data_IF_888355179229
#
_entry.id   IF_888355179229
#
_cell.length_a   1.000
_cell.length_b   1.000
_cell.length_c   1.000
_cell.angle_alpha   90.00
_cell.angle_beta   90.00
_cell.angle_gamma   90.00
#
_symmetry.space_group_name_H-M   'P 1'
#
loop_
_entity.id
_entity.type
_entity.pdbx_description
1 polymer ?
#
# COMPACT_ATOMS: atom_id res chain seq x y z
N UNK A 1 -11.44 -2.60 13.55
CA UNK A 1 -12.61 -2.93 12.62
C UNK A 1 -12.08 -2.44 11.14
N UNK A 2 -11.62 -3.04 10.40
CA UNK A 2 -11.31 -2.50 9.13
C UNK A 2 -12.68 -2.55 7.93
N UNK A 3 -12.58 -0.93 7.35
CA UNK A 3 -13.85 -0.84 6.35
C UNK A 3 -13.64 -1.06 5.03
N UNK A 4 -14.38 -0.87 4.19
CA UNK A 4 -14.38 -0.68 2.93
C UNK A 4 -14.28 0.48 1.94
N UNK A 5 -14.06 1.49 1.34
CA UNK A 5 -15.42 2.41 0.72
C UNK A 5 -14.72 2.53 -0.84
N UNK A 6 -14.98 2.49 -1.55
CA UNK A 6 -15.15 2.69 -3.08
C UNK A 6 -15.24 3.68 -3.14
N UNK A 7 -13.87 4.34 -3.88
CA UNK A 7 -14.19 5.75 -4.45
C UNK A 7 -13.68 5.38 -6.10
N UNK A 8 -15.12 6.03 -7.30
CA UNK A 8 -15.23 5.58 -8.46
C UNK A 8 -13.80 5.12 -9.19
N UNK A 9 -13.71 5.07 -10.45
CA UNK A 9 -12.87 4.34 -10.90
C UNK A 9 -12.42 2.97 -10.67
N UNK A 10 -10.65 2.59 -11.17
CA UNK A 10 -10.10 1.47 -10.66
C UNK A 10 -9.78 1.09 -9.22
N UNK A 11 -10.43 1.08 -8.07
CA UNK A 11 -9.61 1.01 -7.26
C UNK A 11 -10.90 1.16 -5.80
N UNK A 12 -10.33 1.13 -4.79
CA UNK A 12 -11.29 1.46 -3.71
C UNK A 12 -9.90 1.59 -2.50
N UNK A 13 -10.16 2.20 -1.57
CA UNK A 13 -9.45 2.60 -0.19
C UNK A 13 -10.44 0.90 0.97
N UNK A 14 -9.23 0.82 1.71
CA UNK A 14 -9.70 -0.25 2.95
C UNK A 14 -9.35 1.00 4.13
N UNK A 15 -9.86 0.85 5.30
CA UNK A 15 -10.29 1.96 6.53
C UNK A 15 -10.32 1.16 7.54
N UNK A 16 -8.94 1.79 8.37
CA UNK A 16 -9.40 1.04 10.03
C UNK A 16 -10.25 2.03 10.80
N UNK A 17 -10.88 1.42 11.54
CA UNK A 17 -11.65 1.94 12.21
C UNK A 17 -11.09 1.74 13.90
N UNK A 18 -11.87 2.62 15.17
CA UNK A 18 -11.74 2.26 16.23
C UNK A 18 -13.08 3.38 16.72
N UNK A 19 -14.32 2.58 16.98
CA UNK A 19 -15.65 3.01 16.68
C UNK A 19 -16.43 4.01 15.83
N UNK A 20 -15.99 5.44 16.51
CA UNK A 20 -16.38 6.32 14.40
C UNK A 20 -15.12 6.49 14.63
N UNK A 21 -13.75 6.21 14.90
CA UNK A 21 -12.43 7.03 14.64
C UNK A 21 -11.78 6.56 13.65
N UNK A 22 -11.54 7.08 12.56
CA UNK A 22 -11.01 6.61 11.08
C UNK A 22 -9.02 6.02 11.45
N UNK A 23 -8.51 5.48 12.10
CA UNK A 23 -7.01 5.19 12.12
C UNK A 23 -6.17 5.56 11.17
N UNK A 24 -6.44 4.52 9.79
CA UNK A 24 -5.71 4.62 9.21
C UNK A 24 -6.59 4.19 7.75
N UNK A 25 -5.51 4.78 6.61
CA UNK A 25 -6.15 3.98 5.21
C UNK A 25 -5.50 3.72 4.50
N UNK A 26 -5.82 2.84 2.83
CA UNK A 26 -4.80 2.34 2.49
C UNK A 26 -5.81 2.02 0.89
N UNK A 27 -5.29 2.56 -0.45
CA UNK A 27 -6.13 2.44 -1.49
C UNK A 27 -4.99 1.40 -2.30
N UNK A 28 -5.88 0.41 -2.94
CA UNK A 28 -5.65 -0.57 -3.67
C UNK A 28 -6.18 -0.21 -5.37
N UNK A 29 -5.10 0.11 -5.60
CA UNK A 29 -5.24 0.15 -7.67
C UNK A 29 -6.17 -1.17 -8.42
N UNK A 30 -7.01 -0.84 -8.54
CA UNK A 30 -7.06 -2.46 -9.79
C UNK A 30 -6.18 -2.34 -11.17
N UNK A 31 -5.01 -2.05 -10.94
CA UNK A 31 -3.95 -2.24 -11.82
C UNK A 31 -3.62 -3.85 -12.33
N UNK A 32 -2.63 -4.23 -13.26
CA UNK A 32 -1.98 -5.30 -13.69
C UNK A 32 -0.79 -5.07 -13.22
N UNK A 33 -0.03 -5.82 -12.33
CA UNK A 33 -0.48 -6.24 -11.17
C UNK A 33 -1.46 -5.02 -9.81
N UNK A 34 -2.23 -5.65 -9.05
CA UNK A 34 -2.70 -4.51 -8.18
C UNK A 34 -1.93 -3.54 -7.76
N UNK A 35 -1.82 -2.18 -6.82
CA UNK A 35 -0.85 -1.87 -6.62
C UNK A 35 -1.40 -1.17 -5.48
N UNK A 36 -0.46 -0.86 -3.94
CA UNK A 36 -0.96 -0.48 -3.22
C UNK A 36 -0.15 0.59 -2.85
N UNK A 37 -1.16 1.60 -2.45
CA UNK A 37 -1.01 2.88 -2.88
C UNK A 37 -1.42 3.38 -1.37
N UNK A 38 -0.91 4.72 -1.07
CA UNK A 38 -1.67 6.02 0.10
C UNK A 38 -1.96 5.28 1.34
N UNK A 39 -0.61 4.25 1.94
CA UNK A 39 -1.02 3.49 3.32
C UNK A 39 -0.66 4.70 4.09
N UNK A 40 -1.87 5.47 5.06
CA UNK A 40 -1.40 6.13 5.85
C UNK A 40 -2.08 6.01 7.26
N UNK A 41 -1.74 5.93 8.51
CA UNK A 41 -1.88 5.86 9.68
C UNK A 41 -1.86 7.25 10.68
N UNK A 42 -2.57 7.60 11.23
CA UNK A 42 -2.82 8.77 12.42
C UNK A 42 -1.67 8.89 13.27
N UNK A 43 -1.14 9.83 13.53
CA UNK A 43 0.12 9.91 14.45
C UNK A 43 -0.20 9.07 15.70
N UNK A 44 -1.55 9.44 16.52
CA UNK A 44 -0.92 8.59 17.70
C UNK A 44 -1.39 7.21 17.54
N UNK A 45 -2.02 6.51 16.59
CA UNK A 45 -2.19 5.33 16.30
C UNK A 45 -0.90 4.85 15.28
N UNK A 46 0.16 4.89 15.40
CA UNK A 46 1.08 4.29 14.29
C UNK A 46 1.81 3.24 15.46
N UNK A 47 2.90 2.19 14.69
CA UNK A 47 3.41 1.28 15.57
C UNK A 47 2.57 0.12 16.01
N UNK A 48 1.22 0.42 15.75
CA UNK A 48 -0.04 -0.04 16.77
C UNK A 48 -0.26 -1.27 15.77
N UNK A 49 0.53 -1.62 14.57
CA UNK A 49 0.09 -3.18 13.69
C UNK A 49 -1.09 -2.35 12.52
N UNK A 50 -1.32 -1.37 12.80
CA UNK A 50 -2.59 -0.77 11.68
C UNK A 50 -1.82 -0.77 10.46
N UNK A 51 -1.11 0.07 9.82
CA UNK A 51 -0.43 -0.07 8.69
C UNK A 51 -0.30 -1.74 8.40
N UNK A 52 0.22 -2.83 8.65
CA UNK A 52 0.30 -3.84 8.56
C UNK A 52 -1.13 -4.69 8.65
N UNK A 53 -2.16 -4.35 9.32
CA UNK A 53 -3.15 -4.72 9.06
C UNK A 53 -3.96 -4.55 7.77
N UNK A 54 -3.73 -3.40 7.45
CA UNK A 54 -4.28 -2.63 5.51
C UNK A 54 -3.58 -3.01 4.75
N UNK A 55 -2.21 -3.27 5.05
CA UNK A 55 -1.50 -4.08 3.77
C UNK A 55 -1.97 -5.29 4.10
N UNK A 56 -2.43 -6.02 4.61
CA UNK A 56 -2.42 -7.40 4.58
C UNK A 56 -4.20 -7.49 4.24
N UNK A 57 -4.80 -6.70 4.67
CA UNK A 57 -6.21 -6.48 4.24
C UNK A 57 -6.47 -6.64 2.18
N UNK A 58 -5.21 -5.02 2.01
CA UNK A 58 -5.50 -4.76 1.04
C UNK A 58 -5.17 -6.26 -0.02
N UNK A 59 -3.75 -7.23 0.43
CA UNK A 59 -3.52 -8.28 -0.05
C UNK A 59 -4.74 -9.36 -0.27
N UNK A 60 -5.53 -9.70 0.45
CA UNK A 60 -6.67 -10.10 0.93
C UNK A 60 -7.63 -10.11 -0.41
N UNK A 61 -7.70 -8.77 -0.57
CA UNK A 61 -8.77 -8.43 -1.35
C UNK A 61 -8.57 -8.67 -2.81
N UNK A 62 -7.04 -8.45 -2.83
CA UNK A 62 -6.08 -8.96 -4.14
C UNK A 62 -6.60 -10.04 -4.51
N UNK A 63 -6.37 -10.97 -3.66
CA UNK A 63 -6.00 -12.60 -4.19
C UNK A 63 -7.92 -13.30 -4.24
N UNK A 64 -8.46 -12.70 -3.46
CA UNK A 64 -9.94 -12.64 -3.44
C UNK A 64 -10.37 -12.44 -5.29
N UNK A 65 -9.84 -11.55 -5.80
CA UNK A 65 -9.96 -11.07 -6.89
C UNK A 65 -9.49 -11.49 -8.03
N UNK A 66 -8.58 -12.54 -7.80
CA UNK A 66 -7.70 -13.65 -8.91
C UNK A 66 -6.50 -12.84 -9.15
N UNK A 67 -5.93 -11.69 -8.59
CA UNK A 67 -4.43 -11.53 -8.71
C UNK A 67 -3.58 -12.51 -8.10
N UNK A 68 -2.37 -12.46 -8.31
CA UNK A 68 -1.08 -13.54 -7.61
C UNK A 68 -0.18 -12.74 -7.17
N UNK A 69 -0.44 -11.05 -6.95
CA UNK A 69 0.77 -10.55 -6.72
C UNK A 69 0.33 -9.20 -6.13
N UNK A 70 0.47 -8.01 -5.50
CA UNK A 70 0.52 -6.84 -5.30
C UNK A 70 1.91 -6.02 -5.64
N UNK A 71 1.94 -4.98 -6.18
CA UNK A 71 2.77 -4.04 -6.27
C UNK A 71 2.72 -3.02 -5.32
N UNK A 72 3.75 -2.30 -4.54
CA UNK A 72 3.83 -1.02 -4.14
C UNK A 72 5.04 -0.21 -4.68
N UNK A 73 4.65 1.10 -4.45
CA UNK A 73 5.39 2.09 -5.14
C UNK A 73 6.13 2.68 -3.74
N UNK A 74 7.46 2.88 -3.06
CA UNK A 74 7.59 3.25 -2.00
C UNK A 74 9.07 4.33 -2.38
N UNK A 75 9.19 5.58 -1.56
CA UNK A 75 10.07 6.65 -1.81
C UNK A 75 10.99 5.76 -1.36
N UNK A 76 12.53 6.23 -2.02
CA UNK A 76 13.67 5.72 -0.90
C UNK A 76 14.14 6.41 -0.27
N UNK A 77 13.33 7.68 0.22
CA UNK A 77 13.47 8.83 1.20
C UNK A 77 12.62 8.27 2.61
N UNK A 78 11.66 7.10 1.95
CA UNK A 78 11.01 6.50 3.67
C UNK A 78 11.36 5.34 4.16
N UNK A 79 12.48 5.46 4.87
CA UNK A 79 13.39 4.00 4.94
C UNK A 79 12.23 3.32 6.52
N UNK A 80 11.02 4.03 6.84
CA UNK A 80 10.21 3.20 7.85
C UNK A 80 9.01 2.38 7.04
N UNK A 81 8.75 3.10 5.50
CA UNK A 81 7.80 2.28 4.87
C UNK A 81 8.54 1.08 4.10
N UNK A 82 10.09 0.94 3.69
CA UNK A 82 10.78 0.34 3.69
C UNK A 82 10.52 -0.89 3.87
N UNK A 83 10.86 -0.26 5.56
CA UNK A 83 11.36 -1.47 6.85
C UNK A 83 9.58 -2.39 7.05
N UNK A 84 8.44 -1.75 6.65
CA UNK A 84 7.37 -2.15 6.58
C UNK A 84 6.71 -3.44 5.43
N UNK A 85 7.41 -2.53 4.38
CA UNK A 85 7.00 -3.27 3.03
C UNK A 85 8.08 -4.81 2.91
N UNK A 86 9.30 -4.40 3.08
CA UNK A 86 10.08 -5.30 3.54
C UNK A 86 9.89 -6.90 4.50
N UNK A 87 9.15 -6.62 5.96
CA UNK A 87 8.51 -7.29 6.53
C UNK A 87 7.73 -7.98 6.70
N UNK A 88 6.96 -7.50 5.47
CA UNK A 88 5.70 -8.07 5.08
C UNK A 88 5.90 -9.08 3.79
N UNK A 89 7.00 -9.01 3.49
CA UNK A 89 7.35 -9.82 2.89
C UNK A 89 7.72 -8.97 0.72
N UNK A 90 8.15 -8.23 0.81
CA UNK A 90 8.23 -7.06 -0.53
C UNK A 90 9.16 -7.18 -0.88
N UNK A 91 9.50 -7.70 -2.22
CA UNK A 91 11.14 -7.79 -2.89
C UNK A 91 11.00 -6.49 -4.07
N UNK A 92 12.37 -5.78 -4.16
CA UNK A 92 12.76 -5.45 -5.21
C UNK A 92 12.37 -5.95 -6.72
N UNK A 93 11.49 -5.24 -7.26
CA UNK A 93 11.31 -6.13 -8.99
C UNK A 93 12.60 -6.22 -9.80
N UNK A 94 13.57 -5.48 -9.36
CA UNK A 94 14.58 -4.98 -10.71
C UNK A 94 13.96 -3.87 -11.72
N UNK A 95 12.80 -3.40 -11.45
CA UNK A 95 12.28 -2.28 -12.44
C UNK A 95 13.19 -1.09 -11.84
N UNK A 96 13.69 -0.14 -12.71
CA UNK A 96 14.37 1.30 -12.39
C UNK A 96 13.77 1.83 -11.34
N UNK A 97 14.49 2.19 -10.40
CA UNK A 97 13.66 3.54 -9.58
C UNK A 97 13.42 4.90 -10.58
N UNK A 98 12.18 5.18 -10.33
CA UNK A 98 11.76 6.40 -10.90
C UNK A 98 11.89 7.70 -10.10
N UNK A 99 12.49 8.60 -11.28
CA UNK A 99 12.49 10.03 -10.05
C UNK A 99 10.94 11.16 -10.49
N UNK A 100 10.60 11.31 -9.65
CA UNK A 100 9.27 12.10 -9.79
C UNK A 100 9.87 13.74 -9.45
N UNK A 101 9.56 14.51 -10.44
CA UNK A 101 9.88 16.28 -10.11
C UNK A 101 9.11 16.67 -10.48
N UNK A 102 8.11 17.56 -9.49
CA UNK A 102 7.05 18.41 -10.36
C UNK A 102 6.38 19.66 -9.23
N UNK A 103 5.43 19.94 -9.20
CA UNK A 103 4.87 20.45 -8.36
C UNK A 103 3.56 20.01 -8.11
N UNK A 104 3.29 19.58 -6.56
CA UNK A 104 2.08 19.27 -6.61
C UNK A 104 0.96 20.38 -5.42
N UNK A 105 0.06 20.74 -6.21
CA UNK A 105 -0.87 21.88 -4.87
C UNK A 105 -1.51 21.15 -4.07
N UNK A 106 -1.45 21.41 -2.70
CA UNK A 106 -2.30 20.68 -1.68
C UNK A 106 -3.03 21.39 -1.02
N UNK A 107 -3.68 21.12 -0.09
CA UNK A 107 -4.81 22.40 0.76
C UNK A 107 -3.53 23.28 1.40
N UNK A 108 -3.23 23.54 1.33
CA UNK A 108 -1.85 24.52 2.03
C UNK A 108 -1.19 24.87 0.82
N UNK A 109 -1.52 24.91 -0.30
CA UNK A 109 -1.05 25.19 -0.86
C UNK A 109 0.16 24.61 -2.03
N UNK A 110 0.60 25.47 -3.13
CA UNK A 110 1.99 24.15 -3.80
C UNK A 110 3.35 23.87 -2.93
N UNK A 111 3.20 22.88 -3.42
CA UNK A 111 4.87 22.01 -2.79
C UNK A 111 5.13 21.61 -3.89
N UNK A 112 6.70 21.61 -3.94
CA UNK A 112 7.97 20.86 -5.09
C UNK A 112 7.86 19.55 -4.64
N UNK A 113 7.98 18.59 -5.31
CA UNK A 113 8.62 17.02 -5.28
C UNK A 113 9.11 17.13 -5.82
N UNK A 114 10.46 16.16 -5.29
CA UNK A 114 11.82 15.53 -5.64
C UNK A 114 11.79 14.67 -5.18
N UNK A 115 11.50 13.12 -5.73
CA UNK A 115 11.18 11.76 -4.85
C UNK A 115 11.78 10.96 -6.27
N UNK A 116 12.54 10.06 -5.65
CA UNK A 116 13.09 8.69 -5.97
C UNK A 116 11.96 7.61 -5.82
N UNK A 117 11.17 6.74 -6.55
CA UNK A 117 10.15 6.11 -6.18
C UNK A 117 10.90 4.76 -6.67
N UNK A 118 10.85 3.42 -5.94
CA UNK A 118 10.78 2.08 -6.21
C UNK A 118 9.90 1.41 -5.84
N UNK A 119 10.01 0.22 -7.40
CA UNK A 119 9.08 -0.73 -7.26
C UNK A 119 9.59 -2.15 -6.98
N UNK A 120 8.21 -2.20 -5.58
CA UNK A 120 8.64 -3.94 -5.29
C UNK A 120 7.17 -4.30 -5.19
N UNK A 121 7.58 -6.17 -5.19
CA UNK A 121 6.31 -6.56 -5.13
C UNK A 121 6.57 -8.15 -4.21
N UNK A 122 5.24 -8.25 -4.35
CA UNK A 122 4.99 -9.66 -3.06
C UNK A 122 4.13 -10.25 -3.90
N UNK A 123 4.18 -11.52 -4.07
CA UNK A 123 3.57 -13.11 -4.33
C UNK A 123 2.71 -13.30 -3.29
N UNK A 124 1.36 -13.30 -3.63
CA UNK A 124 0.26 -13.71 -2.86
C UNK A 124 0.26 -15.25 -2.98
N UNK A 125 0.88 -15.52 -1.74
CA UNK A 125 0.53 -16.78 -1.08
C UNK A 125 -0.42 -17.79 -0.92
N UNK A 126 -0.78 -18.57 -2.21
CA UNK A 126 -1.52 -19.28 -1.83
C UNK A 126 -0.88 -20.39 -0.72
N UNK A 127 -0.60 -20.51 -0.26
CA UNK A 127 0.70 -21.08 -0.24
C UNK A 127 0.66 -22.61 -0.15
N UNK A 128 1.36 -22.95 -0.32
CA UNK A 128 0.93 -23.42 -0.65
C UNK A 128 1.13 -24.37 -0.28
N UNK A 129 0.78 -23.81 0.18
CA UNK A 129 0.02 -24.79 0.19
C UNK A 129 0.83 -25.07 -0.40
N UNK A 130 0.76 -25.36 -0.06
CA UNK A 130 0.47 -25.56 -0.83
C UNK A 130 0.78 -25.63 -1.37
N UNK A 131 1.18 -26.14 -0.95
CA UNK A 131 1.01 -26.64 -1.45
C UNK A 131 1.16 -26.78 -1.29
N UNK A 132 1.29 -27.38 -1.39
CA UNK A 132 1.25 -27.48 -1.51
C UNK A 132 1.25 -27.32 -1.84
N UNK A 133 1.03 -27.94 -1.75
CA UNK A 133 0.96 -27.47 -2.10
C UNK A 133 1.36 -27.77 -1.76
#
# INVERSE_FOLDING_TARGET
MLGLARLGGDGFYLVAWDGEEALGHAHLALTDPPELQDVAVREPHRRLGIASALTQAAEAQAEARGFDRVRVTVSDANPAAQRLYRKQGYVDTGIPPKRIVGTVVIRTGPIDVDDTLLTWEKRLGRSPQATGQ
#
